data_IF_750589894376
#
_entry.id   IF_750589894376
#
_cell.length_a   1.000
_cell.length_b   1.000
_cell.length_c   1.000
_cell.angle_alpha   90.00
_cell.angle_beta   90.00
_cell.angle_gamma   90.00
#
_symmetry.space_group_name_H-M   'P 1'
#
loop_
_entity.id
_entity.type
_entity.pdbx_description
1 polymer ?
#
# COMPACT_ATOMS: atom_id res chain seq x y z
N UNK A 1 -24.02 -7.28 9.45
CA UNK A 1 -22.18 -7.05 9.98
C UNK A 1 -21.88 -7.35 8.17
N UNK A 2 -20.84 -6.27 8.05
CA UNK A 2 -20.54 -6.33 6.63
C UNK A 2 -19.15 -7.89 6.44
N UNK A 3 -19.42 -8.72 5.96
CA UNK A 3 -18.58 -9.14 5.40
C UNK A 3 -17.15 -10.04 5.54
N UNK A 4 -17.14 -11.32 6.18
CA UNK A 4 -16.41 -11.97 6.30
C UNK A 4 -14.91 -12.36 5.74
N UNK A 5 -14.27 -10.92 5.26
CA UNK A 5 -13.19 -11.08 4.51
C UNK A 5 -11.89 -11.49 5.67
N UNK A 6 -11.78 -12.02 6.40
CA UNK A 6 -10.41 -11.73 6.99
C UNK A 6 -9.34 -11.80 6.41
N UNK A 7 -8.52 -11.12 5.64
CA UNK A 7 -7.36 -11.31 5.03
C UNK A 7 -6.31 -11.36 5.81
N UNK A 8 -5.52 -12.84 5.90
CA UNK A 8 -4.53 -12.71 6.60
C UNK A 8 -3.26 -11.94 6.16
N UNK A 9 -2.58 -10.63 6.37
CA UNK A 9 -1.76 -9.66 5.79
C UNK A 9 -0.54 -10.43 6.80
N UNK A 10 0.37 -11.07 6.15
CA UNK A 10 1.90 -10.72 6.64
C UNK A 10 2.19 -9.59 7.18
N UNK A 11 3.20 -9.70 8.37
CA UNK A 11 3.97 -8.03 8.76
C UNK A 11 4.02 -7.57 8.10
N UNK A 12 4.99 -7.03 6.96
CA UNK A 12 5.46 -6.74 5.74
C UNK A 12 4.02 -6.08 5.13
N UNK A 13 3.01 -6.89 4.46
CA UNK A 13 2.15 -6.32 3.96
C UNK A 13 1.15 -5.49 5.08
N UNK A 14 0.87 -5.48 6.05
CA UNK A 14 0.31 -4.65 7.13
C UNK A 14 0.95 -3.34 7.59
N UNK A 15 2.66 -3.36 7.39
CA UNK A 15 3.29 -2.14 7.50
C UNK A 15 3.22 -1.32 6.43
N UNK A 16 3.34 -1.66 5.36
CA UNK A 16 3.13 -1.20 3.84
C UNK A 16 1.84 -0.63 3.92
N UNK A 17 1.22 -1.41 4.40
CA UNK A 17 -0.73 -0.95 4.79
C UNK A 17 -0.87 0.51 5.45
N UNK A 18 -0.20 0.29 6.60
CA UNK A 18 -0.59 1.31 7.35
C UNK A 18 0.63 2.33 7.15
N UNK A 19 1.70 2.42 6.69
CA UNK A 19 2.14 3.72 5.73
C UNK A 19 1.55 4.11 4.71
N UNK A 20 1.25 3.25 3.76
CA UNK A 20 0.01 4.13 2.91
C UNK A 20 -0.99 4.91 3.03
N UNK A 21 -1.92 4.32 3.98
CA UNK A 21 -2.32 4.99 5.30
C UNK A 21 -2.45 6.56 6.27
N UNK A 22 -0.93 5.99 6.60
CA UNK A 22 -0.37 7.08 7.58
C UNK A 22 0.08 8.22 6.38
N UNK A 23 0.06 7.64 5.24
CA UNK A 23 0.39 8.93 3.77
C UNK A 23 -0.50 8.69 2.50
N UNK A 24 -2.08 8.96 3.31
CA UNK A 24 -3.16 8.87 3.32
C UNK A 24 -3.13 10.38 2.31
N UNK A 25 -3.67 9.84 1.14
CA UNK A 25 -3.91 11.14 -0.21
C UNK A 25 -2.33 11.97 -0.30
N UNK A 26 -1.32 11.04 0.14
CA UNK A 26 -0.06 11.56 -0.50
C UNK A 26 0.56 11.05 -1.38
N UNK A 27 1.88 11.09 -1.95
CA UNK A 27 2.23 10.36 -2.58
C UNK A 27 3.39 9.63 -1.80
N UNK A 28 3.60 8.41 -1.34
CA UNK A 28 4.53 7.56 -1.05
C UNK A 28 5.67 7.21 -1.97
N UNK A 29 6.70 7.56 -1.63
CA UNK A 29 7.72 7.07 -2.76
C UNK A 29 8.48 5.93 -2.74
N UNK A 30 8.68 5.25 -3.67
CA UNK A 30 9.13 4.07 -3.48
C UNK A 30 10.19 3.52 -2.56
N UNK A 31 11.48 4.44 -3.20
CA UNK A 31 12.65 4.56 -1.90
C UNK A 31 12.57 4.08 -0.28
N UNK A 32 11.52 5.82 -0.32
CA UNK A 32 10.81 5.71 0.91
C UNK A 32 10.35 4.32 1.89
N UNK A 33 9.60 3.79 1.13
CA UNK A 33 8.53 2.92 1.72
C UNK A 33 9.34 1.84 1.32
N UNK A 34 10.50 0.98 0.84
CA UNK A 34 11.26 0.18 1.12
C UNK A 34 11.99 0.50 2.42
N UNK A 35 12.63 1.72 2.54
CA UNK A 35 13.64 1.40 3.76
C UNK A 35 13.09 1.62 4.92
N UNK A 36 11.68 2.27 4.60
CA UNK A 36 10.91 2.11 6.08
C UNK A 36 10.51 0.69 6.31
N UNK A 37 10.38 -0.11 5.50
CA UNK A 37 9.72 -1.56 5.68
C UNK A 37 10.59 -2.70 5.73
N UNK A 38 11.72 -2.64 4.77
CA UNK A 38 12.53 -3.82 4.49
C UNK A 38 14.19 -3.12 4.91
N UNK A 39 14.49 -1.82 5.54
CA UNK A 39 15.91 -1.32 5.67
C UNK A 39 16.42 -1.04 4.38
N UNK A 40 16.34 -1.80 3.23
CA UNK A 40 17.37 -1.54 2.43
C UNK A 40 16.25 -1.54 1.10
N UNK A 41 16.67 -0.94 -0.03
CA UNK A 41 15.99 -0.67 -1.59
C UNK A 41 16.78 -1.43 -2.33
N UNK A 42 16.90 -2.92 -2.30
CA UNK A 42 17.26 -3.96 -3.70
C UNK A 42 16.31 -4.24 -4.02
N UNK A 43 16.77 -4.44 -5.21
CA UNK A 43 15.92 -4.66 -6.86
C UNK A 43 14.76 -6.07 -5.76
N UNK A 44 15.40 -7.02 -5.32
CA UNK A 44 14.09 -8.07 -4.75
C UNK A 44 12.97 -7.73 -3.44
N UNK A 45 13.24 -6.66 -3.08
CA UNK A 45 12.46 -5.96 -2.01
C UNK A 45 11.75 -5.03 -2.72
N UNK A 46 12.05 -4.66 -3.99
CA UNK A 46 11.58 -3.31 -4.83
C UNK A 46 10.15 -4.26 -5.41
N UNK A 47 10.60 -5.52 -6.11
CA UNK A 47 9.76 -6.22 -6.89
C UNK A 47 8.89 -7.11 -5.90
N UNK A 48 8.93 -7.75 -4.81
CA UNK A 48 8.09 -7.74 -3.48
C UNK A 48 7.32 -6.55 -3.44
N UNK A 49 7.66 -5.36 -2.95
CA UNK A 49 6.44 -4.35 -2.88
C UNK A 49 5.50 -4.51 -4.02
N UNK A 50 5.79 -4.55 -5.42
CA UNK A 50 5.22 -4.48 -6.34
C UNK A 50 4.09 -5.70 -5.94
N UNK A 51 4.27 -6.17 -5.66
CA UNK A 51 3.82 -8.07 -5.42
C UNK A 51 2.49 -7.77 -3.96
N UNK A 52 2.96 -7.06 -3.10
CA UNK A 52 2.11 -6.40 -2.14
C UNK A 52 1.31 -5.27 -2.74
N UNK A 53 1.83 -4.32 -3.36
CA UNK A 53 0.93 -3.49 -3.43
C UNK A 53 -0.64 -4.17 -4.71
N UNK A 54 -0.02 -4.63 -4.96
CA UNK A 54 -0.48 -5.73 -6.25
C UNK A 54 -1.84 -5.98 -5.31
N UNK A 55 -1.36 -6.95 -4.38
CA UNK A 55 -2.37 -7.58 -3.20
C UNK A 55 -3.47 -6.58 -2.47
N UNK A 56 -3.08 -5.57 -2.29
CA UNK A 56 -3.62 -4.39 -1.51
C UNK A 56 -4.41 -4.01 -2.19
N UNK A 57 -4.32 -3.93 -3.20
CA UNK A 57 -5.31 -3.75 -4.60
C UNK A 57 -6.35 -4.38 -4.39
N UNK A 58 -6.30 -5.54 -4.34
CA UNK A 58 -7.38 -6.58 -4.49
C UNK A 58 -7.68 -6.36 -3.19
N UNK A 59 -7.19 -6.39 -2.12
CA UNK A 59 -7.93 -6.23 -0.92
C UNK A 59 -9.04 -5.26 -0.48
N UNK A 60 -8.36 -4.23 -0.95
CA UNK A 60 -9.15 -2.96 -1.13
C UNK A 60 -10.30 -2.65 -2.18
N UNK A 61 -10.00 -3.20 -3.38
CA UNK A 61 -11.10 -3.38 -4.78
C UNK A 61 -12.79 -4.01 -3.95
N UNK A 62 -12.81 -4.10 -2.71
CA UNK A 62 -14.19 -4.11 -2.01
C UNK A 62 -14.64 -2.98 -1.40
N UNK A 63 -13.96 -2.06 -1.37
CA UNK A 63 -14.48 -0.66 -1.01
C UNK A 63 -14.04 -0.20 -2.64
N UNK A 64 -14.85 0.76 -3.12
CA UNK A 64 -14.78 1.82 -4.17
C UNK A 64 -14.13 3.27 -4.21
N UNK A 65 -14.14 3.66 -2.70
CA UNK A 65 -13.53 5.04 -2.30
C UNK A 65 -12.31 5.22 -2.32
N UNK A 66 -11.79 3.69 -2.17
CA UNK A 66 -10.30 3.52 -1.74
C UNK A 66 -9.17 3.18 -2.74
N UNK A 67 -8.77 3.93 -3.27
CA UNK A 67 -7.77 3.02 -4.82
C UNK A 67 -6.59 4.01 -4.33
N UNK A 68 -5.43 2.93 -4.48
CA UNK A 68 -4.04 2.71 -4.37
C UNK A 68 -3.79 2.99 -6.37
N UNK A 69 -3.23 4.50 -6.66
CA UNK A 69 -2.19 4.73 -7.59
C UNK A 69 -0.92 4.28 -8.07
N UNK A 70 -0.61 4.45 -8.72
CA UNK A 70 0.51 4.36 -8.93
C UNK A 70 1.53 5.50 -9.52
N UNK A 71 2.19 6.18 -9.38
CA UNK A 71 2.57 7.89 -9.69
C UNK A 71 4.21 7.56 -10.48
N UNK A 72 4.06 7.36 -11.74
CA UNK A 72 5.41 7.15 -12.60
C UNK A 72 6.62 7.68 -12.33
N UNK A 73 7.67 7.43 -11.37
CA UNK A 73 8.83 8.27 -11.14
C UNK A 73 8.77 8.61 -10.04
N UNK A 74 7.73 8.83 -9.46
CA UNK A 74 7.26 9.04 -7.41
C UNK A 74 7.58 8.26 -6.97
N UNK A 75 6.43 7.18 -6.60
CA UNK A 75 5.85 5.93 -6.30
C UNK A 75 4.64 5.83 -6.54
N UNK A 76 3.97 5.17 -4.87
CA UNK A 76 2.50 5.31 -4.64
C UNK A 76 2.13 6.23 -4.44
N UNK A 77 0.77 6.00 -4.55
CA UNK A 77 -0.51 7.07 -3.63
C UNK A 77 -1.53 6.09 -3.35
N UNK A 78 -1.99 6.36 -2.19
CA UNK A 78 -3.13 5.71 -2.06
C UNK A 78 -4.39 7.05 -1.52
N UNK A 79 -5.33 6.94 -2.14
CA UNK A 79 -6.47 7.52 -2.62
C UNK A 79 -7.83 6.90 -1.22
N UNK A 80 -7.91 7.68 -0.53
CA UNK A 80 -8.85 7.67 0.63
C UNK A 80 -10.03 8.81 0.26
N UNK A 81 -11.58 8.62 0.64
CA UNK A 81 -12.13 9.36 0.68
C UNK A 81 -11.85 10.58 2.10
N UNK A 82 -12.04 12.01 1.81
CA UNK A 82 -11.76 12.36 2.65
C UNK A 82 -13.09 12.13 3.87
N UNK A 83 -13.68 11.68 4.95
CA UNK A 83 -14.47 11.69 5.71
C UNK A 83 -14.39 13.55 6.34
N UNK A 84 -15.54 14.05 5.93
CA UNK A 84 -15.59 15.67 6.25
C UNK A 84 -16.82 15.45 7.28
#
# INVERSE_FOLDING_TARGET
TIGEKQTKLTTKENELLALLCAHSNEILQRDFALKTIWIDDNYFNARSMDVYITKLRKHLKDDPQIEIINIHGKGYKLIVPNED
#
